data_IF_882727834200
#
_entry.id   IF_882727834200
#
_cell.length_a   1.000
_cell.length_b   1.000
_cell.length_c   1.000
_cell.angle_alpha   90.00
_cell.angle_beta   90.00
_cell.angle_gamma   90.00
#
_symmetry.space_group_name_H-M   'P 1'
#
loop_
_entity.id
_entity.type
_entity.pdbx_description
1 polymer ?
#
# COMPACT_ATOMS: atom_id res chain seq x y z
N UNK A 1 -39.42 2.11 -3.72
CA UNK A 1 -37.95 2.45 -2.90
C UNK A 1 -37.17 3.23 -4.37
N UNK A 2 -36.76 4.60 -4.30
CA UNK A 2 -35.78 4.43 -5.48
C UNK A 2 -34.27 3.38 -4.87
N UNK A 3 -33.83 2.68 -5.75
CA UNK A 3 -32.52 2.06 -5.70
C UNK A 3 -31.30 2.94 -5.75
N UNK A 4 -30.63 3.17 -5.11
CA UNK A 4 -29.48 3.97 -5.16
C UNK A 4 -27.72 2.75 -5.45
N UNK A 5 -26.87 3.55 -6.35
CA UNK A 5 -25.71 2.80 -6.19
C UNK A 5 -24.50 3.91 -6.15
N UNK A 6 -23.42 3.37 -5.30
CA UNK A 6 -22.24 4.03 -4.77
C UNK A 6 -21.38 4.11 -6.58
N UNK A 7 -20.53 5.11 -6.53
CA UNK A 7 -19.16 5.44 -7.16
C UNK A 7 -17.99 5.46 -6.07
N UNK A 8 -16.48 5.01 -6.60
CA UNK A 8 -15.51 5.23 -5.62
C UNK A 8 -14.66 5.38 -6.55
N UNK A 9 -13.70 6.26 -6.54
CA UNK A 9 -12.48 6.89 -6.51
C UNK A 9 -11.83 6.94 -5.26
N UNK A 10 -10.76 6.07 -5.37
CA UNK A 10 -9.11 5.87 -4.16
C UNK A 10 -8.16 6.64 -4.84
N UNK A 11 -8.03 7.71 -4.19
CA UNK A 11 -6.56 8.10 -4.15
C UNK A 11 -5.56 7.42 -2.74
N UNK A 12 -3.79 7.11 -3.33
CA UNK A 12 -3.60 6.77 -2.49
C UNK A 12 -1.98 7.22 -2.28
N UNK A 13 -2.07 7.50 -1.22
CA UNK A 13 -0.01 8.14 -0.92
C UNK A 13 0.70 7.14 -0.26
N UNK A 14 1.63 7.23 -0.63
CA UNK A 14 2.57 5.91 -0.92
C UNK A 14 4.08 6.77 -0.22
N UNK A 15 4.37 6.60 1.23
CA UNK A 15 5.77 6.42 1.17
C UNK A 15 6.53 6.04 0.57
N UNK A 16 7.84 6.40 -0.33
CA UNK A 16 8.69 5.57 -1.22
C UNK A 16 9.87 5.17 0.11
N UNK A 17 10.46 4.15 -0.25
CA UNK A 17 11.54 3.29 0.66
C UNK A 17 12.96 3.96 0.10
N UNK A 18 12.96 5.09 0.33
CA UNK A 18 14.57 5.55 0.18
C UNK A 18 15.49 6.31 1.41
N UNK A 19 16.52 5.73 1.20
CA UNK A 19 16.75 6.79 2.30
C UNK A 19 17.17 7.82 2.82
N UNK A 20 16.99 8.96 1.88
CA UNK A 20 17.09 10.23 2.19
C UNK A 20 16.05 10.65 1.45
N UNK A 21 15.62 12.26 1.90
CA UNK A 21 14.07 12.51 1.34
C UNK A 21 14.27 12.73 -0.19
N UNK A 22 12.84 13.59 -0.75
CA UNK A 22 13.26 13.88 -2.03
C UNK A 22 14.00 15.17 -3.17
N UNK A 23 14.73 15.99 -2.13
CA UNK A 23 15.08 16.83 -2.47
C UNK A 23 16.38 17.46 -1.90
N UNK A 24 16.32 16.77 -0.73
CA UNK A 24 17.35 16.85 0.58
C UNK A 24 18.05 15.83 0.83
N UNK A 25 19.41 15.99 1.46
CA UNK A 25 19.93 14.69 1.79
C UNK A 25 19.69 14.05 3.53
N UNK A 26 18.54 14.98 4.30
CA UNK A 26 18.04 14.31 5.41
C UNK A 26 17.74 12.77 5.34
N UNK A 27 17.56 12.34 6.72
CA UNK A 27 17.23 10.63 6.89
C UNK A 27 16.04 10.68 6.42
N UNK A 28 15.30 9.93 5.65
CA UNK A 28 13.49 9.73 5.42
C UNK A 28 13.46 8.64 6.33
N UNK A 29 13.92 7.80 7.02
CA UNK A 29 13.09 8.04 8.52
C UNK A 29 13.38 8.47 9.81
N UNK A 30 12.22 8.75 9.88
CA UNK A 30 11.88 10.04 11.03
C UNK A 30 10.98 9.27 12.16
N UNK A 31 11.13 7.77 12.17
CA UNK A 31 10.40 6.76 13.28
C UNK A 31 11.30 6.74 14.70
N UNK A 32 10.36 7.19 15.86
CA UNK A 32 11.05 7.25 16.62
C UNK A 32 12.57 8.32 17.48
N UNK A 33 12.23 9.83 16.21
CA UNK A 33 13.38 10.68 16.27
C UNK A 33 12.53 11.75 16.98
N UNK A 34 13.61 12.56 17.93
CA UNK A 34 13.45 13.58 18.22
C UNK A 34 12.54 14.74 17.33
N UNK A 35 11.59 15.68 17.69
CA UNK A 35 10.78 16.54 16.47
C UNK A 35 12.09 17.56 15.89
N UNK A 36 11.89 17.96 14.73
CA UNK A 36 12.86 18.52 14.20
C UNK A 36 13.83 18.07 14.25
N UNK A 37 14.22 17.13 13.91
CA UNK A 37 16.19 16.65 14.27
C UNK A 37 16.51 15.82 12.95
N UNK A 38 15.88 14.99 12.34
CA UNK A 38 16.18 15.08 10.77
C UNK A 38 15.42 15.77 9.60
N UNK A 39 16.10 17.07 9.51
CA UNK A 39 15.71 18.16 8.54
C UNK A 39 17.34 18.77 8.35
N UNK A 40 16.80 19.32 6.77
CA UNK A 40 18.27 19.35 6.47
C UNK A 40 17.68 21.05 5.97
N UNK A 41 18.62 22.44 5.88
CA UNK A 41 18.05 24.10 5.16
C UNK A 41 17.23 23.65 4.30
N UNK A 42 17.42 23.04 3.09
CA UNK A 42 16.20 22.45 2.18
C UNK A 42 14.89 22.52 2.44
N UNK A 43 14.64 21.16 3.34
CA UNK A 43 13.15 21.23 3.91
C UNK A 43 12.55 22.64 4.97
N UNK A 44 13.37 23.30 5.42
CA UNK A 44 13.05 24.52 6.04
C UNK A 44 13.14 25.80 4.88
N UNK A 45 13.13 25.18 3.76
CA UNK A 45 12.69 26.49 2.65
C UNK A 45 13.64 28.16 3.08
N UNK A 46 14.77 27.45 3.57
CA UNK A 46 16.06 28.97 3.92
C UNK A 46 16.62 29.54 2.45
N UNK A 47 16.57 30.60 2.21
CA UNK A 47 16.58 31.31 1.26
C UNK A 47 18.03 30.51 0.44
N UNK A 48 18.07 30.57 -0.65
CA UNK A 48 19.55 30.24 -1.31
C UNK A 48 19.57 28.70 -1.30
N UNK A 49 18.70 27.85 -1.02
CA UNK A 49 18.76 26.46 -1.04
C UNK A 49 17.96 25.69 -1.89
N UNK A 50 18.40 25.04 -2.69
CA UNK A 50 17.61 24.32 -4.21
C UNK A 50 17.36 22.95 -3.79
N UNK A 51 16.61 22.71 -4.25
CA UNK A 51 16.17 21.31 -4.63
C UNK A 51 17.07 20.33 -5.22
N UNK A 52 17.26 18.92 -4.40
CA UNK A 52 18.26 18.25 -5.64
C UNK A 52 17.51 16.67 -5.57
N UNK A 53 16.82 16.50 -6.80
CA UNK A 53 16.15 15.51 -6.84
C UNK A 53 16.64 13.78 -6.41
N UNK A 54 15.97 13.00 -6.01
CA UNK A 54 16.80 11.88 -5.48
C UNK A 54 16.26 10.86 -6.58
N UNK A 55 17.18 10.07 -7.17
CA UNK A 55 17.19 9.24 -7.99
C UNK A 55 16.68 8.19 -7.53
N UNK A 56 16.85 7.69 -6.25
CA UNK A 56 16.05 6.80 -6.14
C UNK A 56 14.51 6.88 -6.20
N UNK A 57 14.22 7.66 -5.78
CA UNK A 57 12.58 8.07 -5.59
C UNK A 57 11.67 7.56 -7.16
N UNK A 58 12.71 8.74 -8.01
CA UNK A 58 12.57 7.89 -9.55
C UNK A 58 12.48 6.63 -9.57
N UNK A 59 13.45 5.94 -9.52
CA UNK A 59 13.16 4.37 -10.01
C UNK A 59 12.47 3.50 -9.41
N UNK A 60 11.83 4.28 -7.70
CA UNK A 60 10.76 3.58 -7.21
C UNK A 60 9.52 4.32 -7.82
N UNK A 61 9.51 5.15 -8.45
CA UNK A 61 8.47 5.47 -9.15
C UNK A 61 7.58 4.27 -10.36
N UNK A 62 9.49 4.39 -10.97
CA UNK A 62 9.46 2.80 -12.30
C UNK A 62 8.67 1.89 -11.93
N UNK A 63 9.24 1.28 -11.17
CA UNK A 63 9.15 0.44 -10.13
C UNK A 63 7.45 0.00 -9.93
N UNK A 64 6.97 1.14 -9.32
CA UNK A 64 5.41 1.25 -8.75
C UNK A 64 4.75 1.28 -10.65
N UNK A 65 4.89 2.25 -11.62
CA UNK A 65 4.63 1.78 -12.51
C UNK A 65 4.15 0.51 -13.52
N UNK A 66 4.93 -0.58 -13.13
CA UNK A 66 5.03 -1.61 -13.39
C UNK A 66 4.22 -2.67 -12.35
N UNK A 67 4.19 -2.43 -11.42
CA UNK A 67 3.48 -2.96 -10.26
C UNK A 67 1.86 -2.31 -10.33
N UNK A 68 1.62 -1.31 -11.08
CA UNK A 68 0.13 -1.30 -11.25
C UNK A 68 -0.41 -1.49 -12.76
N UNK A 69 0.44 -1.79 -13.77
CA UNK A 69 0.56 -2.57 -15.11
C UNK A 69 0.37 -0.79 -16.09
N UNK A 70 1.11 0.21 -15.55
CA UNK A 70 0.76 1.17 -16.05
C UNK A 70 2.30 1.68 -16.76
N UNK A 71 1.91 2.55 -18.02
CA UNK A 71 3.03 2.97 -18.46
C UNK A 71 4.15 4.40 -18.10
N UNK A 72 4.90 4.17 -17.92
CA UNK A 72 5.81 5.14 -17.73
C UNK A 72 5.74 6.11 -18.64
N UNK A 73 6.22 7.61 -18.66
CA UNK A 73 6.41 8.75 -19.12
C UNK A 73 7.76 8.98 -18.81
N UNK A 74 8.39 8.84 -20.44
CA UNK A 74 10.09 9.02 -20.95
C UNK A 74 9.88 10.50 -20.48
N UNK A 75 9.27 11.67 -20.43
CA UNK A 75 9.47 12.61 -20.23
C UNK A 75 8.56 13.48 -19.07
N UNK A 76 8.74 13.35 -17.35
CA UNK A 76 8.12 14.08 -16.65
C UNK A 76 8.88 15.00 -15.88
N UNK A 77 8.07 15.94 -15.17
CA UNK A 77 8.52 17.40 -14.67
C UNK A 77 7.97 18.05 -13.30
N UNK A 78 8.41 18.67 -12.48
CA UNK A 78 7.71 18.71 -11.11
C UNK A 78 6.96 20.05 -11.40
N UNK A 79 5.99 20.57 -10.96
CA UNK A 79 4.88 21.52 -10.51
C UNK A 79 5.00 21.97 -8.92
N UNK A 80 4.96 23.18 -8.77
CA UNK A 80 5.14 23.59 -7.91
C UNK A 80 3.25 23.86 -7.19
N UNK A 81 2.84 23.37 -6.40
CA UNK A 81 1.36 23.58 -5.69
C UNK A 81 1.29 24.83 -4.77
N UNK A 82 1.24 26.10 -4.52
CA UNK A 82 1.51 27.23 -3.83
C UNK A 82 0.16 26.68 -2.84
N UNK A 83 0.30 26.93 -1.77
CA UNK A 83 -0.37 27.19 -0.52
C UNK A 83 0.39 26.94 0.86
N UNK A 84 -0.12 28.50 1.62
CA UNK A 84 0.57 28.66 3.02
C UNK A 84 0.27 27.96 4.29
N UNK A 85 0.85 26.88 4.59
CA UNK A 85 0.40 26.28 5.54
C UNK A 85 1.82 26.10 6.50
N UNK A 86 1.85 26.12 8.34
CA UNK A 86 3.00 25.81 8.85
C UNK A 86 3.47 24.74 8.67
N UNK A 87 3.24 23.10 8.09
CA UNK A 87 3.89 22.45 8.03
C UNK A 87 4.67 22.46 6.54
N UNK A 88 4.41 23.59 5.61
CA UNK A 88 5.09 23.27 4.17
C UNK A 88 5.80 24.81 4.52
N UNK A 89 7.34 24.99 5.01
CA UNK A 89 8.10 25.70 5.06
C UNK A 89 8.41 26.62 3.66
N UNK A 90 8.47 26.30 2.96
CA UNK A 90 8.18 26.96 1.21
C UNK A 90 7.59 27.58 0.77
N UNK A 91 5.92 27.57 1.41
CA UNK A 91 4.75 27.99 0.98
C UNK A 91 4.68 27.00 -0.54
N UNK A 92 5.18 26.29 -0.72
CA UNK A 92 4.17 25.53 -1.88
C UNK A 92 5.06 24.02 -1.69
N UNK A 93 3.86 22.97 -2.26
CA UNK A 93 3.87 21.41 -2.44
C UNK A 93 5.04 21.22 -3.65
N UNK A 94 5.75 20.71 -3.83
CA UNK A 94 6.66 19.89 -5.09
C UNK A 94 5.79 18.63 -5.74
N UNK A 95 5.14 18.83 -6.59
CA UNK A 95 4.06 17.53 -7.29
C UNK A 95 4.41 17.29 -8.49
N UNK A 96 3.84 16.64 -9.07
CA UNK A 96 3.52 16.42 -10.69
C UNK A 96 2.37 16.60 -11.48
N UNK A 97 1.59 17.95 -11.73
CA UNK A 97 0.29 18.31 -12.02
C UNK A 97 0.43 17.63 -13.42
N UNK A 98 0.99 17.98 -14.52
CA UNK A 98 0.66 18.47 -15.52
C UNK A 98 1.62 16.94 -16.61
N UNK A 99 2.40 17.10 -15.84
CA UNK A 99 3.45 15.97 -16.54
C UNK A 99 3.90 14.60 -15.10
N UNK A 100 2.27 13.57 -15.03
CA UNK A 100 3.19 12.68 -13.92
C UNK A 100 4.23 11.71 -14.54
N UNK A 101 5.00 11.04 -13.98
CA UNK A 101 5.70 9.71 -14.06
C UNK A 101 5.19 8.89 -14.25
N UNK A 102 3.78 7.81 -14.02
CA UNK A 102 3.22 7.31 -14.05
C UNK A 102 1.85 7.11 -15.12
N UNK A 103 1.62 7.05 -16.24
CA UNK A 103 0.35 7.50 -16.43
C UNK A 103 -0.87 6.00 -16.55
N UNK A 104 -1.95 6.47 -17.42
CA UNK A 104 -3.07 5.22 -16.65
C UNK A 104 -2.17 3.86 -17.43
N UNK A 105 -3.34 3.45 -16.39
CA UNK A 105 -2.76 1.50 -15.84
C UNK A 105 -3.88 0.92 -15.27
N UNK A 106 -4.19 0.12 -14.98
CA UNK A 106 -5.28 -1.11 -14.57
C UNK A 106 -4.43 -2.53 -13.43
N UNK A 107 -5.57 -1.83 -12.42
CA UNK A 107 -5.14 -3.30 -10.93
C UNK A 107 -6.38 -3.78 -11.04
N UNK A 108 -6.45 -5.26 -11.26
CA UNK A 108 -6.87 -6.48 -10.90
C UNK A 108 -7.10 -6.78 -9.31
N UNK A 109 -7.76 -6.23 -8.46
CA UNK A 109 -8.35 -6.46 -7.24
C UNK A 109 -9.05 -7.89 -6.71
N UNK A 110 -8.55 -9.29 -6.26
CA UNK A 110 -9.48 -10.08 -5.99
C UNK A 110 -10.44 -9.67 -5.17
N UNK A 111 -11.54 -10.25 -4.65
CA UNK A 111 -12.64 -10.38 -4.08
C UNK A 111 -12.48 -11.60 -3.01
N UNK A 112 -12.67 -11.27 -1.59
CA UNK A 112 -13.51 -12.54 -0.85
C UNK A 112 -14.29 -13.62 -1.12
N UNK A 113 -15.55 -12.95 -2.31
CA UNK A 113 -15.96 -13.98 -2.61
C UNK A 113 -15.64 -15.07 -3.52
N UNK A 114 -14.26 -14.62 -4.28
CA UNK A 114 -13.70 -15.61 -5.61
C UNK A 114 -13.95 -14.46 -6.91
N UNK A 115 -14.56 -13.34 -6.90
CA UNK A 115 -14.74 -12.37 -7.70
C UNK A 115 -13.44 -11.53 -7.77
N UNK A 116 -13.37 -10.45 -8.87
CA UNK A 116 -12.31 -9.48 -9.30
C UNK A 116 -12.78 -8.46 -9.50
N UNK A 117 -12.19 -7.35 -8.69
CA UNK A 117 -12.67 -6.06 -9.12
C UNK A 117 -11.65 -5.17 -10.35
N UNK A 118 -11.79 -5.01 -11.45
CA UNK A 118 -10.77 -3.86 -12.07
C UNK A 118 -10.91 -2.90 -12.28
N UNK A 119 -9.80 -2.06 -11.23
CA UNK A 119 -9.46 -0.56 -11.44
C UNK A 119 -8.43 0.05 -12.31
N UNK A 120 -9.22 0.81 -13.02
CA UNK A 120 -8.38 1.42 -13.95
C UNK A 120 -6.96 2.72 -12.80
N UNK A 121 -6.50 3.01 -12.96
CA UNK A 121 -5.31 4.00 -12.68
C UNK A 121 -5.31 5.16 -13.32
N UNK A 122 -5.84 5.89 -13.38
CA UNK A 122 -6.06 7.40 -14.21
C UNK A 122 -4.50 7.77 -14.26
N UNK A 123 -3.38 8.02 -12.93
CA UNK A 123 -2.15 8.08 -13.25
C UNK A 123 -1.47 8.49 -12.27
N UNK A 124 -0.30 7.86 -11.65
CA UNK A 124 0.18 8.17 -10.27
C UNK A 124 1.57 9.42 -10.50
N UNK A 125 1.82 9.93 -9.64
CA UNK A 125 2.61 10.93 -9.49
C UNK A 125 4.03 11.46 -8.42
N UNK A 126 4.84 11.73 -8.38
CA UNK A 126 5.82 12.06 -7.47
C UNK A 126 5.77 13.27 -6.67
N UNK A 127 5.82 13.42 -5.11
CA UNK A 127 5.40 15.13 -4.91
C UNK A 127 6.26 14.60 -3.32
N UNK A 128 6.19 15.69 -2.67
CA UNK A 128 7.16 15.44 -1.54
C UNK A 128 5.59 15.96 -0.26
N UNK A 129 6.18 14.92 0.76
CA UNK A 129 5.18 15.01 1.93
C UNK A 129 5.30 16.47 2.80
N UNK A 130 3.94 16.88 3.45
CA UNK A 130 4.19 18.04 4.54
C UNK A 130 4.88 17.73 5.80
N UNK A 131 4.79 18.58 6.92
CA UNK A 131 5.44 18.22 8.13
C UNK A 131 4.46 18.27 8.97
N UNK A 132 4.27 17.73 10.16
CA UNK A 132 3.30 17.23 10.98
C UNK A 132 2.76 18.18 12.13
N UNK A 133 1.29 18.83 12.27
CA UNK A 133 0.88 19.84 13.00
C UNK A 133 -0.15 18.72 14.46
N UNK A 134 0.39 19.35 15.10
CA UNK A 134 -0.55 19.12 16.50
C UNK A 134 -0.78 20.25 17.22
N UNK A 135 -2.29 20.28 17.31
CA UNK A 135 -2.60 21.34 17.70
C UNK A 135 -3.12 21.18 19.26
N UNK A 136 -3.25 22.25 19.93
CA UNK A 136 -3.68 22.04 21.46
C UNK A 136 -3.74 23.59 21.69
N UNK A 137 -5.00 23.60 21.66
CA UNK A 137 -6.17 25.13 22.28
C UNK A 137 -5.60 26.07 21.48
N UNK A 138 -4.93 26.88 21.74
CA UNK A 138 -4.81 28.22 21.32
C UNK A 138 -3.27 28.68 20.80
N UNK A 139 -2.72 26.95 20.56
CA UNK A 139 -1.28 26.98 20.00
C UNK A 139 -0.97 25.55 19.11
N UNK A 140 0.17 25.64 18.46
CA UNK A 140 0.11 24.16 17.79
C UNK A 140 1.80 23.98 17.42
N UNK A 141 2.03 22.73 17.82
CA UNK A 141 3.30 22.23 17.67
C UNK A 141 3.35 21.49 15.55
N UNK A 142 5.18 21.64 15.74
CA UNK A 142 5.68 21.77 13.87
C UNK A 142 6.57 20.77 14.01
N UNK A 143 6.34 19.75 13.74
CA UNK A 143 6.93 18.82 13.73
C UNK A 143 7.65 18.61 11.69
N UNK A 144 8.50 18.84 11.53
CA UNK A 144 9.41 19.05 10.31
C UNK A 144 10.55 17.90 9.58
N UNK A 145 10.03 17.03 10.56
CA UNK A 145 10.53 15.61 10.43
C UNK A 145 10.11 14.65 9.03
N UNK A 146 9.08 14.69 8.90
CA UNK A 146 8.42 14.54 7.22
C UNK A 146 8.44 15.33 6.70
N UNK A 147 8.46 16.28 6.88
CA UNK A 147 9.02 17.74 5.51
C UNK A 147 9.68 16.79 4.33
N UNK A 148 9.05 16.93 3.50
CA UNK A 148 10.41 16.68 2.15
C UNK A 148 10.25 14.84 1.95
N UNK A 149 9.75 14.21 2.94
CA UNK A 149 9.47 12.85 2.66
C UNK A 149 8.82 12.35 1.15
N UNK A 150 9.53 11.64 0.50
CA UNK A 150 9.32 11.21 -1.03
C UNK A 150 7.92 10.79 -1.02
N UNK A 151 6.91 10.85 -1.92
CA UNK A 151 5.49 10.17 -2.02
C UNK A 151 5.10 10.20 -3.56
N UNK A 152 4.21 8.72 -3.84
CA UNK A 152 4.17 8.70 -4.86
C UNK A 152 2.54 8.81 -4.31
N UNK A 153 1.55 9.69 -5.22
CA UNK A 153 0.12 9.66 -5.30
C UNK A 153 -0.41 8.71 -6.43
N UNK A 154 -1.04 7.66 -6.24
CA UNK A 154 -1.91 7.30 -6.77
C UNK A 154 -3.48 7.20 -7.30
N UNK A 155 -3.75 7.69 -8.37
CA UNK A 155 -5.17 8.38 -8.42
C UNK A 155 -5.88 7.50 -9.28
N UNK A 156 -7.14 6.65 -8.83
CA UNK A 156 -7.96 5.82 -9.45
C UNK A 156 -8.94 6.53 -10.41
N UNK A 157 -9.15 5.80 -11.70
CA UNK A 157 -10.75 6.13 -11.81
C UNK A 157 -11.98 5.83 -10.95
N UNK A 158 -12.58 6.08 -11.12
CA UNK A 158 -14.42 6.24 -10.06
C UNK A 158 -14.71 4.29 -10.40
N UNK A 159 -14.21 3.59 -10.48
CA UNK A 159 -14.22 1.90 -11.11
C UNK A 159 -14.73 1.26 -10.62
N UNK A 160 -15.08 1.70 -8.80
CA UNK A 160 -15.41 0.64 -7.65
C UNK A 160 -16.68 1.16 -7.36
N UNK A 161 -17.68 0.10 -7.08
CA UNK A 161 -19.03 0.45 -6.85
C UNK A 161 -19.88 -0.76 -5.23
N UNK A 162 -18.81 -1.28 -4.56
CA UNK A 162 -18.95 -1.43 -3.20
C UNK A 162 -17.71 -1.24 -2.04
N UNK A 163 -18.23 -0.80 -0.68
CA UNK A 163 -17.43 -0.91 0.45
C UNK A 163 -16.57 -2.11 0.16
N UNK A 164 -16.52 -3.34 -0.18
CA UNK A 164 -15.85 -4.34 -0.53
C UNK A 164 -14.73 -4.77 -1.23
N UNK A 165 -14.98 -4.20 -2.33
CA UNK A 165 -14.57 -3.88 -3.42
C UNK A 165 -13.29 -2.42 -3.06
N UNK A 166 -13.42 -1.57 -2.68
CA UNK A 166 -13.20 -0.49 -2.27
C UNK A 166 -11.93 -0.64 -1.20
N UNK A 167 -12.29 -1.65 0.02
CA UNK A 167 -11.28 -2.72 0.71
C UNK A 167 -10.09 -3.83 -0.50
N UNK A 168 -10.80 -4.13 -0.93
CA UNK A 168 -10.03 -5.22 -2.12
C UNK A 168 -8.88 -4.70 -2.78
N UNK A 169 -9.31 -3.29 -3.12
CA UNK A 169 -8.41 -2.63 -4.27
C UNK A 169 -7.29 -1.70 -3.08
N UNK A 170 -7.85 -1.63 -2.38
CA UNK A 170 -6.69 -0.59 -1.09
C UNK A 170 -5.57 -1.90 -0.93
N UNK A 171 -6.36 -2.91 -0.21
CA UNK A 171 -5.41 -3.97 0.03
C UNK A 171 -4.49 -4.41 -1.32
N UNK A 172 -4.70 -4.52 -2.18
CA UNK A 172 -4.30 -5.17 -3.35
C UNK A 172 -3.03 -4.31 -3.78
N UNK A 173 -3.54 -2.87 -3.78
CA UNK A 173 -2.08 -1.45 -3.97
C UNK A 173 -1.62 -1.78 -3.02
N UNK A 174 -1.52 -2.12 -1.51
CA UNK A 174 -0.58 -2.68 -0.65
C UNK A 174 0.49 -3.47 -0.74
N UNK A 175 -0.05 -4.78 -1.74
CA UNK A 175 0.58 -5.60 -2.04
C UNK A 175 1.86 -5.50 -3.22
N UNK A 176 0.73 -4.65 -4.05
CA UNK A 176 1.79 -4.54 -5.38
C UNK A 176 2.92 -3.41 -4.84
N UNK A 177 2.25 -2.56 -4.02
CA UNK A 177 3.83 -1.63 -3.82
C UNK A 177 5.03 -2.41 -2.74
N UNK A 178 4.58 -3.02 -1.99
CA UNK A 178 5.52 -3.77 -1.21
C UNK A 178 6.19 -5.03 -1.86
N UNK A 179 5.12 -5.51 -2.92
CA UNK A 179 6.09 -6.39 -3.32
C UNK A 179 7.29 -5.88 -4.57
N UNK A 180 6.54 -4.87 -5.22
CA UNK A 180 7.79 -4.10 -5.95
C UNK A 180 8.80 -3.37 -5.20
N UNK A 181 8.72 -3.44 -3.89
CA UNK A 181 10.09 -3.20 -2.93
C UNK A 181 9.95 -1.55 -2.90
N UNK A 182 8.63 -0.89 -3.24
CA UNK A 182 8.26 0.54 -3.48
C UNK A 182 7.86 1.14 -2.39
N UNK A 183 7.55 0.66 -1.03
CA UNK A 183 7.50 1.30 0.30
C UNK A 183 7.66 0.01 1.02
N UNK A 184 8.16 -0.06 2.36
CA UNK A 184 7.83 -0.56 3.75
C UNK A 184 6.58 -1.17 3.82
N UNK A 185 5.27 -0.31 3.94
CA UNK A 185 4.25 -0.75 3.73
C UNK A 185 3.24 -0.72 5.20
N UNK A 186 4.30 -0.20 5.79
CA UNK A 186 3.72 0.09 7.22
C UNK A 186 2.58 0.94 7.77
N UNK A 187 1.61 0.48 7.45
CA UNK A 187 0.15 1.10 7.57
C UNK A 187 0.09 2.13 9.08
N UNK A 188 0.70 1.67 10.14
CA UNK A 188 0.73 1.87 11.36
C UNK A 188 1.30 3.27 11.38
N UNK A 189 2.43 3.49 11.12
CA UNK A 189 3.51 4.22 10.63
C UNK A 189 3.30 5.43 9.63
N UNK A 190 2.03 4.86 8.91
CA UNK A 190 1.49 6.09 7.66
C UNK A 190 1.80 5.78 6.50
N UNK A 191 3.23 4.33 6.28
CA UNK A 191 3.35 4.79 5.06
C UNK A 191 2.63 4.46 3.84
N UNK A 192 1.76 4.36 4.17
CA UNK A 192 0.19 4.44 2.86
C UNK A 192 -0.77 4.97 3.74
N UNK A 193 -1.72 5.58 2.99
CA UNK A 193 -2.86 6.25 3.36
C UNK A 193 -3.74 6.48 2.13
N UNK A 194 -4.61 6.49 2.63
CA UNK A 194 -6.41 6.70 1.32
C UNK A 194 -7.16 7.34 1.16
N UNK A 195 -7.47 8.12 0.38
CA UNK A 195 -8.58 9.01 0.42
C UNK A 195 -9.78 8.42 -0.27
N UNK A 196 -10.94 8.16 0.23
CA UNK A 196 -11.90 7.95 -0.56
C UNK A 196 -13.01 8.82 -1.28
N UNK A 197 -13.01 8.83 -2.57
CA UNK A 197 -13.74 10.28 -3.21
C UNK A 197 -15.28 9.02 -3.74
N UNK A 198 -16.71 9.09 -2.66
CA UNK A 198 -17.27 8.85 -3.08
C UNK A 198 -18.41 9.70 -3.52
N UNK A 199 -19.45 9.47 -4.62
CA UNK A 199 -20.93 9.68 -4.90
C UNK A 199 -21.79 8.24 -4.92
N UNK A 200 -22.57 9.03 -4.76
CA UNK A 200 -24.41 8.15 -4.45
C UNK A 200 -25.76 8.69 -5.48
N UNK A 201 -25.98 7.95 -6.47
CA UNK A 201 -27.09 8.24 -7.62
C UNK A 201 -27.83 7.00 -7.43
N UNK A 202 -29.14 8.00 -8.28
CA UNK A 202 -30.03 6.81 -8.08
C UNK A 202 -29.40 5.67 -9.44
N UNK A 203 -29.71 4.41 -9.33
CA UNK A 203 -29.55 2.93 -10.30
C UNK A 203 -29.75 3.72 -11.60
N UNK A 204 -28.77 3.20 -12.33
CA UNK A 204 -29.08 3.99 -13.76
C UNK A 204 -29.32 4.98 -14.08
N UNK A 205 -28.15 6.00 -13.56
CA UNK A 205 -28.22 7.73 -13.34
C UNK A 205 -27.33 7.77 -14.54
N UNK A 206 -27.76 8.56 -15.62
CA UNK A 206 -25.69 8.92 -16.63
C UNK A 206 -25.13 10.07 -16.16
N UNK A 207 -25.34 10.41 -14.77
CA UNK A 207 -24.53 11.32 -14.28
C UNK A 207 -24.04 10.94 -12.55
N UNK A 208 -22.61 11.20 -12.33
CA UNK A 208 -22.61 10.72 -10.96
C UNK A 208 -22.98 11.48 -10.07
N UNK A 209 -23.53 11.45 -8.51
CA UNK A 209 -24.05 12.33 -7.68
C UNK A 209 -22.88 13.51 -7.01
N UNK A 210 -23.12 14.06 -6.13
CA UNK A 210 -22.15 14.93 -5.43
C UNK A 210 -21.10 13.90 -4.63
N UNK A 211 -19.70 14.41 -5.17
CA UNK A 211 -18.76 13.54 -4.40
C UNK A 211 -18.47 14.23 -2.83
N UNK A 212 -18.36 13.43 -1.74
CA UNK A 212 -17.64 13.54 -0.76
C UNK A 212 -16.25 13.17 -0.77
N UNK A 213 -14.73 13.51 -0.03
CA UNK A 213 -13.85 13.00 -0.28
C UNK A 213 -13.72 12.38 1.33
N UNK A 214 -13.72 11.07 1.96
CA UNK A 214 -12.85 11.23 3.23
C UNK A 214 -11.77 10.67 3.45
N UNK A 215 -10.76 11.60 3.98
CA UNK A 215 -9.24 11.50 4.26
C UNK A 215 -9.18 11.05 5.62
N UNK A 216 -7.69 10.43 5.10
CA UNK A 216 -6.67 10.01 6.39
C UNK A 216 -7.39 8.51 6.50
N UNK A 217 -7.08 7.54 5.73
CA UNK A 217 -7.93 6.48 5.70
C UNK A 217 -6.00 5.63 6.40
N UNK A 218 -6.28 5.06 7.17
CA UNK A 218 -4.72 4.41 7.51
C UNK A 218 -4.98 2.64 7.54
N UNK A 219 -6.11 1.97 7.64
CA UNK A 219 -6.68 0.80 7.31
C UNK A 219 -7.59 0.73 6.11
N UNK A 220 -7.54 -1.11 6.07
CA UNK A 220 -8.46 -1.53 4.77
C UNK A 220 -9.78 -1.69 5.12
N UNK A 221 -10.07 -1.92 6.76
CA UNK A 221 -11.43 -2.00 6.81
C UNK A 221 -11.85 -0.32 7.27
N UNK A 222 -11.08 0.76 7.93
CA UNK A 222 -11.27 1.84 7.58
C UNK A 222 -12.25 2.23 6.38
N UNK A 223 -11.13 1.61 5.34
CA UNK A 223 -11.89 2.49 3.82
C UNK A 223 -12.80 1.54 3.70
N UNK A 224 -13.06 0.21 4.07
CA UNK A 224 -14.58 -0.17 3.87
C UNK A 224 -15.83 0.72 4.53
N UNK A 225 -15.22 0.38 5.56
CA UNK A 225 -16.76 1.21 6.79
C UNK A 225 -16.91 2.84 6.65
N UNK A 226 -16.13 3.59 5.75
CA UNK A 226 -16.12 4.94 5.71
C UNK A 226 -16.98 5.13 4.83
N UNK A 227 -16.35 4.05 3.37
CA UNK A 227 -17.31 4.23 2.28
C UNK A 227 -18.97 3.47 2.58
N UNK A 228 -18.99 2.44 3.37
CA UNK A 228 -20.22 1.79 3.85
C UNK A 228 -21.27 3.08 4.59
N UNK A 229 -20.61 3.67 5.63
CA UNK A 229 -20.86 5.13 6.30
C UNK A 229 -21.49 5.76 5.20
N UNK A 230 -20.65 6.85 4.16
CA UNK A 230 -21.29 7.23 3.34
C UNK A 230 -21.90 7.38 2.58
N UNK A 231 -22.37 5.99 2.00
CA UNK A 231 -23.32 5.53 1.35
C UNK A 231 -24.51 5.48 1.72
N UNK A 232 -24.74 5.03 3.03
CA UNK A 232 -25.61 5.61 3.78
C UNK A 232 -26.46 6.66 4.37
N UNK A 233 -25.39 7.28 4.37
CA UNK A 233 -25.67 8.77 4.47
C UNK A 233 -26.06 9.58 3.84
N UNK A 234 -25.52 9.60 2.54
CA UNK A 234 -25.55 10.23 1.25
C UNK A 234 -26.89 9.95 0.87
N UNK A 235 -27.46 8.29 1.08
CA UNK A 235 -28.69 7.82 0.54
C UNK A 235 -30.03 8.77 1.91
N UNK A 236 -29.17 8.49 2.93
CA UNK A 236 -30.70 9.19 3.94
C UNK A 236 -30.75 10.97 3.46
N UNK A 237 -29.77 11.21 2.93
CA UNK A 237 -29.76 12.82 2.50
C UNK A 237 -30.74 12.74 1.02
N UNK A 238 -30.77 11.87 0.57
CA UNK A 238 -31.64 11.87 -1.10
C UNK A 238 -32.91 11.31 -0.86
N UNK A 239 -33.18 10.87 -0.02
CA UNK A 239 -34.21 9.95 0.45
C UNK A 239 -35.12 11.00 1.21
N UNK A 240 -34.29 11.97 1.90
CA UNK A 240 -35.21 13.69 2.31
C UNK A 240 -35.48 14.21 1.33
N UNK A 241 -35.20 14.46 0.19
CA UNK A 241 -35.02 15.22 -0.69
C UNK A 241 -33.99 16.21 -0.69
N UNK A 242 -33.16 16.05 -0.06
CA UNK A 242 -31.73 16.89 0.93
C UNK A 242 -30.52 17.07 -0.35
N UNK A 243 -30.01 17.85 -0.69
CA UNK A 243 -28.70 17.91 -1.19
C UNK A 243 -27.43 17.29 -1.09
N UNK A 244 -26.81 16.40 -1.30
CA UNK A 244 -25.37 16.07 -1.08
C UNK A 244 -24.70 17.29 -1.15
N UNK A 245 -23.52 17.54 -0.33
CA UNK A 245 -22.59 19.14 -0.39
C UNK A 245 -21.47 18.41 -0.61
N UNK A 246 -20.40 18.60 -1.98
CA UNK A 246 -19.27 18.50 -2.42
C UNK A 246 -18.45 18.82 -0.93
N UNK A 247 -18.30 18.16 -0.37
CA UNK A 247 -17.44 18.58 0.72
C UNK A 247 -15.95 17.39 1.15
N UNK A 248 -14.72 18.05 2.20
CA UNK A 248 -13.81 16.78 2.90
C UNK A 248 -14.70 16.86 4.05
N UNK A 249 -14.36 15.31 4.27
CA UNK A 249 -14.62 14.80 5.47
C UNK A 249 -13.75 13.79 6.37
N UNK A 250 -13.58 13.70 7.74
CA UNK A 250 -12.73 12.77 8.08
C UNK A 250 -13.12 11.51 8.56
N UNK A 251 -12.70 10.48 8.74
CA UNK A 251 -12.94 9.61 9.81
C UNK A 251 -12.76 9.35 11.10
N UNK A 252 -13.44 8.77 11.41
CA UNK A 252 -13.15 8.46 12.97
C UNK A 252 -13.38 6.84 13.30
N UNK A 253 -12.58 6.01 13.71
CA UNK A 253 -12.81 4.53 13.80
C UNK A 253 -13.18 4.42 15.19
N UNK A 254 -13.32 5.44 16.46
CA UNK A 254 -14.26 5.17 17.55
C UNK A 254 -15.50 5.40 17.35
N UNK A 255 -15.95 6.32 16.98
CA UNK A 255 -17.36 6.52 16.37
C UNK A 255 -17.39 5.94 15.56
N UNK A 256 -17.26 5.51 14.30
CA UNK A 256 -17.58 4.67 13.30
C UNK A 256 -18.47 5.92 11.96
N UNK A 257 -18.05 7.30 12.06
CA UNK A 257 -18.72 7.89 11.85
C UNK A 257 -17.72 9.39 10.73
N UNK A 258 -17.96 9.48 9.46
CA UNK A 258 -17.70 10.94 9.38
C UNK A 258 -17.92 12.44 9.90
N UNK A 259 -16.96 13.36 9.77
CA UNK A 259 -17.41 14.66 10.23
C UNK A 259 -16.71 15.37 9.13
N UNK A 260 -18.02 16.62 8.77
CA UNK A 260 -17.46 17.40 8.00
C UNK A 260 -15.95 18.23 8.35
N UNK A 261 -14.90 18.43 7.51
CA UNK A 261 -13.96 19.30 7.76
C UNK A 261 -13.96 20.45 7.08
N UNK A 262 -13.89 20.48 5.86
CA UNK A 262 -14.00 21.91 4.99
C UNK A 262 -14.84 21.51 3.79
N UNK A 263 -15.90 22.98 3.57
CA UNK A 263 -16.60 22.75 2.03
C UNK A 263 -15.64 23.45 1.17
N UNK A 264 -16.25 23.18 -0.13
CA UNK A 264 -15.98 23.41 -1.53
C UNK A 264 -15.36 25.13 -1.73
N UNK A 265 -16.38 26.01 -1.27
CA UNK A 265 -16.45 27.15 -0.71
C UNK A 265 -15.23 27.88 -0.68
N UNK A 266 -14.26 26.90 0.35
CA UNK A 266 -12.93 27.53 0.34
C UNK A 266 -11.90 26.87 -0.41
N UNK A 267 -12.45 26.67 -1.68
CA UNK A 267 -11.44 25.77 -2.46
C UNK A 267 -10.20 26.99 -2.88
N UNK A 268 -8.93 26.66 -2.79
CA UNK A 268 -7.66 27.32 -2.75
C UNK A 268 -7.80 27.52 -4.49
N UNK A 269 -7.47 28.62 -5.15
CA UNK A 269 -6.35 27.99 -6.12
C UNK A 269 -4.66 28.41 -5.79
N UNK A 270 -4.52 26.99 -6.17
CA UNK A 270 -2.85 26.78 -5.72
C UNK A 270 -2.66 27.39 -6.63
N UNK A 271 -2.28 27.79 -8.04
CA UNK A 271 -1.71 28.66 -9.05
C UNK A 271 -0.87 27.49 -9.06
N UNK A 272 -0.75 26.59 -9.51
CA UNK A 272 0.06 25.47 -10.36
C UNK A 272 0.51 25.80 -11.30
N UNK A 273 2.47 25.97 -11.17
CA UNK A 273 3.70 26.34 -12.35
C UNK A 273 5.02 25.60 -11.65
N UNK A 274 5.44 25.39 -13.23
CA UNK A 274 6.37 23.88 -13.22
C UNK A 274 7.53 25.27 -12.39
N UNK A 275 7.88 24.21 -11.88
CA UNK A 275 9.34 24.15 -10.94
C UNK A 275 10.64 24.46 -11.64
N UNK A 276 10.82 25.59 -11.11
CA UNK A 276 12.08 26.14 -12.54
C UNK A 276 13.53 25.98 -11.96
N UNK A 277 13.59 24.94 -10.66
CA UNK A 277 15.04 24.69 -9.92
C UNK A 277 15.19 23.11 -10.36
N UNK A 278 14.08 21.94 -10.85
CA UNK A 278 14.10 20.99 -10.68
C UNK A 278 14.11 20.87 -12.44
N UNK A 279 15.59 20.40 -12.89
CA UNK A 279 15.27 19.31 -14.48
C UNK A 279 14.25 18.71 -14.89
N UNK A 280 13.50 18.63 -15.94
CA UNK A 280 12.83 17.61 -16.10
C UNK A 280 13.25 16.02 -15.87
N UNK A 281 12.60 14.96 -15.49
CA UNK A 281 12.97 13.71 -15.69
C UNK A 281 12.96 12.94 -17.08
N UNK A 282 13.87 12.48 -17.38
CA UNK A 282 14.02 12.25 -19.03
C UNK A 282 14.65 10.57 -18.77
N UNK A 283 14.18 9.60 -19.17
CA UNK A 283 14.17 8.20 -19.31
C UNK A 283 14.07 7.48 -20.63
N UNK A 284 15.03 6.80 -21.08
CA UNK A 284 15.14 6.23 -22.32
C UNK A 284 14.07 5.04 -22.23
N UNK A 285 13.36 4.02 -22.63
CA UNK A 285 12.83 2.78 -22.71
C UNK A 285 13.75 1.87 -22.13
N UNK A 286 14.71 1.81 -22.14
CA UNK A 286 16.13 0.93 -21.69
C UNK A 286 15.91 0.98 -20.00
N UNK A 287 15.87 2.21 -20.14
CA UNK A 287 16.37 2.53 -18.47
C UNK A 287 15.14 2.19 -18.28
N UNK A 288 13.68 2.53 -18.20
CA UNK A 288 12.64 2.59 -17.96
C UNK A 288 12.70 0.63 -18.08
N UNK A 289 12.67 -0.10 -18.72
CA UNK A 289 13.10 -1.41 -18.87
C UNK A 289 14.31 -2.32 -18.36
N UNK A 290 15.65 -1.62 -17.67
CA UNK A 290 16.62 -2.11 -16.96
C UNK A 290 15.43 -1.90 -15.31
N UNK A 291 15.41 -0.87 -15.02
CA UNK A 291 14.87 -0.50 -13.50
C UNK A 291 13.58 -1.27 -13.19
N UNK A 292 12.70 -1.68 -14.23
CA UNK A 292 11.18 -2.64 -13.96
C UNK A 292 12.02 -3.60 -14.11
N UNK A 293 12.52 -4.33 -14.60
CA UNK A 293 13.26 -5.80 -14.68
C UNK A 293 13.72 -6.23 -13.07
N UNK A 294 14.04 -5.08 -12.05
CA UNK A 294 14.45 -5.41 -10.49
C UNK A 294 13.12 -5.84 -10.10
N UNK A 295 11.72 -5.61 -10.36
CA UNK A 295 10.48 -6.30 -9.96
C UNK A 295 10.41 -7.46 -9.97
N UNK A 296 10.41 -8.30 -9.08
CA UNK A 296 9.96 -9.94 -8.92
C UNK A 296 8.83 -9.90 -9.12
N UNK A 297 8.56 -11.56 -8.74
CA UNK A 297 6.84 -12.08 -9.33
C UNK A 297 6.02 -10.80 -8.52
N UNK A 298 4.53 -10.51 -8.96
CA UNK A 298 3.87 -9.34 -7.94
C UNK A 298 2.28 -10.82 -7.70
N UNK A 299 1.83 -9.72 -6.50
CA UNK A 299 0.80 -10.81 -6.46
C UNK A 299 -0.13 -11.63 -7.32
N UNK A 300 -0.17 -11.20 -8.37
CA UNK A 300 -1.00 -11.95 -9.62
C UNK A 300 -0.04 -13.11 -9.98
N UNK A 301 1.28 -13.07 -10.18
CA UNK A 301 2.40 -14.17 -10.54
C UNK A 301 1.97 -15.34 -9.36
N UNK A 302 2.12 -14.92 -8.30
CA UNK A 302 1.92 -16.25 -7.28
C UNK A 302 0.30 -16.77 -7.46
N UNK A 303 -0.89 -15.91 -7.62
CA UNK A 303 -1.93 -16.31 -7.65
C UNK A 303 -2.11 -17.43 -8.72
N UNK A 304 -1.52 -16.85 -10.12
CA UNK A 304 -1.30 -18.29 -10.99
C UNK A 304 -0.45 -19.44 -10.96
N UNK A 305 0.67 -19.00 -10.11
CA UNK A 305 1.34 -20.35 -9.86
C UNK A 305 0.73 -21.20 -9.34
N UNK A 306 0.27 -20.60 -7.65
CA UNK A 306 -0.51 -21.39 -6.86
C UNK A 306 -1.85 -22.23 -7.67
N UNK A 307 -2.39 -21.65 -8.61
CA UNK A 307 -3.47 -22.58 -9.17
C UNK A 307 -3.58 -23.99 -8.90
N UNK A 308 -2.30 -24.53 -9.26
CA UNK A 308 -2.32 -25.86 -9.62
C UNK A 308 -2.38 -26.54 -8.21
N UNK A 309 -2.27 -25.38 -7.00
CA UNK A 309 -1.84 -26.43 -5.92
C UNK A 309 -3.32 -26.90 -5.25
N UNK A 310 -4.16 -26.21 -6.04
CA UNK A 310 -5.90 -26.22 -5.61
C UNK A 310 -5.91 -25.82 -3.58
N UNK A 311 -5.22 -24.72 -3.29
CA UNK A 311 -5.08 -24.45 -1.59
C UNK A 311 -6.48 -23.16 -1.52
N UNK A 312 -6.45 -23.16 -0.61
CA UNK A 312 -8.02 -22.91 -0.23
C UNK A 312 -7.95 -21.17 -0.33
N UNK A 313 -8.45 -20.38 -0.48
CA UNK A 313 -8.47 -18.86 -0.91
C UNK A 313 -7.97 -18.17 0.24
N UNK A 314 -8.22 -18.39 1.50
CA UNK A 314 -7.68 -18.08 3.27
C UNK A 314 -6.36 -18.57 3.04
N UNK A 315 -5.47 -19.76 2.72
CA UNK A 315 -4.61 -20.44 2.58
C UNK A 315 -3.64 -19.15 1.57
N UNK A 316 -4.08 -19.27 0.23
CA UNK A 316 -3.50 -18.30 -0.93
C UNK A 316 -3.36 -16.70 -0.25
N UNK A 317 -3.89 -16.11 0.60
CA UNK A 317 -4.58 -15.38 1.16
C UNK A 317 -3.38 -15.14 2.00
N UNK A 318 -3.04 -15.56 3.41
CA UNK A 318 -2.04 -16.04 4.11
C UNK A 318 -0.68 -15.62 3.47
N UNK A 319 -0.42 -16.80 2.65
CA UNK A 319 0.85 -16.96 1.43
C UNK A 319 1.47 -15.33 1.27
N UNK A 320 0.32 -14.91 1.12
CA UNK A 320 0.58 -13.11 -0.36
C UNK A 320 0.45 -12.02 0.99
N UNK A 321 0.02 -12.58 2.55
CA UNK A 321 0.90 -11.20 3.34
C UNK A 321 1.89 -11.38 3.33
N UNK A 322 3.27 -11.65 2.90
CA UNK A 322 4.58 -11.70 2.90
C UNK A 322 5.28 -11.79 1.38
N UNK A 323 5.84 -11.43 0.58
CA UNK A 323 6.63 -11.62 -0.14
C UNK A 323 7.43 -13.21 -0.55
N UNK A 324 8.22 -13.21 0.87
CA UNK A 324 8.91 -14.24 1.35
C UNK A 324 8.40 -15.63 1.24
N UNK A 325 6.84 -15.91 2.26
CA UNK A 325 6.41 -16.90 2.07
C UNK A 325 5.78 -17.42 0.69
N UNK A 326 5.63 -16.30 0.31
CA UNK A 326 5.19 -16.85 -1.54
C UNK A 326 6.36 -17.10 -2.44
N UNK A 327 7.10 -16.83 -2.20
CA UNK A 327 8.75 -17.62 -2.55
C UNK A 327 9.18 -18.31 -2.22
N UNK A 328 8.77 -18.79 -0.89
CA UNK A 328 9.56 -19.89 -0.28
C UNK A 328 8.65 -21.28 -0.94
N UNK A 329 6.68 -21.13 -0.57
CA UNK A 329 6.16 -22.07 -1.70
C UNK A 329 6.56 -22.19 -2.98
N UNK A 330 6.63 -21.23 -3.67
CA UNK A 330 6.99 -21.70 -5.10
C UNK A 330 8.04 -22.12 -5.17
N UNK A 331 9.21 -21.98 -4.39
CA UNK A 331 10.59 -22.70 -4.61
C UNK A 331 10.30 -24.19 -4.20
N UNK A 332 9.62 -24.68 -2.96
CA UNK A 332 9.35 -25.68 -2.38
C UNK A 332 8.35 -26.32 -3.54
N UNK A 333 7.49 -25.79 -4.54
CA UNK A 333 6.17 -26.29 -5.80
C UNK A 333 7.31 -26.86 -6.52
N UNK A 334 8.55 -26.13 -6.77
CA UNK A 334 9.41 -26.80 -8.05
C UNK A 334 10.27 -28.55 -7.60
N UNK A 335 9.98 -28.68 -6.34
CA UNK A 335 10.75 -29.65 -5.62
C UNK A 335 9.49 -30.93 -5.57
N UNK A 336 8.27 -30.50 -5.63
CA UNK A 336 6.72 -31.05 -5.50
C UNK A 336 5.88 -30.28 -5.28
N UNK A 337 4.59 -30.90 -5.85
CA UNK A 337 3.58 -29.71 -5.18
C UNK A 337 2.55 -30.63 -3.82
N UNK A 338 3.20 -31.63 -3.90
CA UNK A 338 2.61 -31.98 -2.02
C UNK A 338 3.07 -31.91 -1.02
N UNK A 339 4.17 -31.34 -1.07
CA UNK A 339 5.44 -30.15 -0.23
C UNK A 339 4.78 -29.19 -0.39
N UNK A 340 5.12 -28.80 -1.46
CA UNK A 340 4.49 -26.86 -1.48
C UNK A 340 2.58 -26.79 -0.89
N UNK A 341 2.17 -27.79 -0.99
CA UNK A 341 0.60 -28.00 0.00
C UNK A 341 0.83 -27.42 1.43
N UNK A 342 1.89 -28.86 1.40
CA UNK A 342 1.97 -28.67 3.25
C UNK A 342 2.69 -27.67 3.46
N UNK A 343 3.71 -27.00 2.95
CA UNK A 343 4.02 -25.65 3.71
C UNK A 343 3.42 -24.74 3.50
N UNK A 344 2.65 -24.32 2.65
CA UNK A 344 1.27 -23.39 2.45
C UNK A 344 0.75 -23.47 3.66
N UNK A 345 0.01 -24.58 3.99
CA UNK A 345 -1.01 -24.75 4.97
C UNK A 345 -0.34 -24.56 6.47
N UNK A 346 0.96 -25.04 6.27
CA UNK A 346 1.87 -24.72 7.36
C UNK A 346 2.29 -22.97 7.78
N UNK A 347 2.28 -22.31 6.84
CA UNK A 347 2.22 -20.68 6.90
C UNK A 347 0.92 -20.35 7.20
N UNK A 348 -0.23 -20.46 6.97
CA UNK A 348 -1.30 -20.12 7.09
C UNK A 348 -1.75 -20.47 8.40
N UNK A 349 -1.38 -21.78 9.17
CA UNK A 349 -1.75 -22.11 10.26
C UNK A 349 -0.94 -21.37 11.64
N UNK A 350 0.37 -21.02 10.87
CA UNK A 350 1.56 -20.50 12.30
C UNK A 350 0.86 -18.76 12.07
N UNK A 351 0.73 -18.27 10.93
CA UNK A 351 0.37 -16.60 10.74
C UNK A 351 -1.15 -16.12 11.53
N UNK A 352 -1.21 -16.37 13.18
CA UNK A 352 -2.02 -15.75 13.89
C UNK A 352 -1.63 -14.65 14.38
N UNK A 353 -1.74 -13.56 13.77
CA UNK A 353 -1.21 -12.07 14.52
C UNK A 353 0.03 -12.03 14.67
N UNK A 354 0.41 -10.86 13.94
CA UNK A 354 1.68 -9.54 13.89
C UNK A 354 2.85 -10.03 14.14
N UNK A 355 2.96 -11.41 13.46
CA UNK A 355 4.79 -11.95 13.65
C UNK A 355 5.36 -10.66 12.19
N UNK A 356 6.12 -9.50 12.95
CA UNK A 356 6.85 -8.63 12.22
C UNK A 356 7.96 -10.01 11.30
N UNK A 357 8.09 -10.12 10.40
CA UNK A 357 8.94 -11.39 9.40
C UNK A 357 10.52 -10.43 9.58
N UNK A 358 10.90 -10.29 10.37
CA UNK A 358 12.60 -9.56 10.84
C UNK A 358 12.90 -11.60 11.44
N UNK A 359 13.55 -11.54 10.15
CA UNK A 359 14.78 -12.68 9.94
C UNK A 359 14.63 -13.34 8.36
N UNK A 360 15.70 -14.15 8.35
CA UNK A 360 15.60 -15.22 7.00
C UNK A 360 14.76 -16.58 7.31
N UNK A 361 14.43 -17.03 6.68
CA UNK A 361 13.88 -18.06 6.33
C UNK A 361 14.43 -19.50 6.39
N UNK A 362 13.95 -20.31 7.04
CA UNK A 362 15.25 -21.68 6.98
C UNK A 362 14.59 -22.58 5.87
N UNK A 363 14.62 -22.32 4.27
CA UNK A 363 13.92 -22.75 3.50
C UNK A 363 14.28 -24.47 3.19
N UNK A 364 15.67 -24.37 3.70
CA UNK A 364 16.39 -26.31 3.88
C UNK A 364 15.54 -26.86 4.77
N UNK A 365 15.68 -26.51 5.98
CA UNK A 365 14.75 -27.05 7.14
C UNK A 365 13.10 -26.85 6.89
N UNK A 366 12.74 -26.29 6.64
CA UNK A 366 10.99 -26.48 6.30
C UNK A 366 10.63 -27.35 5.19
N UNK A 367 11.62 -27.18 4.12
CA UNK A 367 11.77 -28.62 3.21
C UNK A 367 11.70 -29.73 3.79
N UNK A 368 13.40 -29.86 4.45
CA UNK A 368 13.71 -31.12 5.48
C UNK A 368 12.67 -31.98 6.29
N UNK A 369 11.57 -30.71 6.85
CA UNK A 369 10.40 -30.69 7.45
C UNK A 369 9.25 -32.13 6.66
N UNK A 370 9.63 -31.15 5.35
CA UNK A 370 8.07 -31.91 4.92
C UNK A 370 8.35 -33.03 4.11
N UNK A 371 9.62 -33.18 4.25
CA UNK A 371 10.00 -35.09 3.31
C UNK A 371 10.22 -35.68 4.94
N UNK A 372 10.69 -35.22 6.03
CA UNK A 372 10.26 -36.27 7.05
C UNK A 372 8.68 -36.44 7.59
N UNK A 373 7.30 -35.79 7.46
CA UNK A 373 6.64 -36.22 7.30
C UNK A 373 6.07 -36.79 6.11
N UNK A 374 6.22 -36.56 5.00
CA UNK A 374 6.24 -37.59 3.84
C UNK A 374 6.78 -39.23 3.90
N UNK A 375 7.78 -39.24 4.04
CA UNK A 375 8.25 -40.34 4.89
C UNK A 375 7.40 -41.10 6.48
N UNK A 376 6.47 -40.39 6.79
CA UNK A 376 5.45 -40.98 8.08
C UNK A 376 6.64 -40.68 9.38
N UNK A 377 7.72 -40.12 9.24
CA UNK A 377 8.73 -39.99 10.23
C UNK A 377 8.15 -38.96 11.03
N UNK A 378 7.47 -38.24 11.42
CA UNK A 378 6.23 -37.31 12.03
C UNK A 378 4.83 -37.05 11.96
N UNK A 379 4.25 -36.78 13.16
CA UNK A 379 2.71 -36.43 13.43
C UNK A 379 2.71 -35.00 12.48
N UNK A 380 1.24 -34.82 12.26
CA UNK A 380 1.33 -33.90 11.92
C UNK A 380 1.20 -32.83 12.69
N UNK A 381 1.10 -32.76 13.93
CA UNK A 381 1.28 -32.07 15.40
C UNK A 381 2.91 -31.70 15.41
N UNK A 382 3.55 -32.76 15.58
CA UNK A 382 4.78 -32.63 15.16
C UNK A 382 5.76 -31.87 14.76
N UNK A 383 4.84 -31.82 13.29
CA UNK A 383 5.42 -30.86 12.29
C UNK A 383 5.03 -29.71 12.81
N UNK A 384 3.86 -29.11 13.16
CA UNK A 384 3.43 -27.72 12.97
C UNK A 384 4.31 -27.27 14.77
N UNK A 385 4.78 -28.15 15.43
CA UNK A 385 6.25 -27.80 16.36
C UNK A 385 7.32 -27.37 15.93
N UNK A 386 7.33 -28.35 14.95
CA UNK A 386 9.13 -28.40 14.75
C UNK A 386 8.91 -26.83 13.54
N UNK A 387 8.03 -26.69 13.44
CA UNK A 387 7.84 -25.82 11.77
C UNK A 387 7.84 -24.45 12.32
N UNK A 388 7.50 -24.07 13.69
CA UNK A 388 7.05 -22.98 14.46
C UNK A 388 8.86 -22.70 14.95
N UNK A 389 9.52 -23.84 15.36
CA UNK A 389 11.15 -23.62 16.03
C UNK A 389 12.00 -23.11 14.92
N UNK A 390 11.78 -24.17 13.27
CA UNK A 390 12.93 -23.83 12.55
C UNK A 390 12.72 -22.40 11.66
N UNK A 391 11.52 -21.63 11.58
CA UNK A 391 11.01 -20.97 10.67
C UNK A 391 12.20 -19.73 10.36
N UNK A 392 12.63 -19.04 11.61
CA UNK A 392 13.96 -18.33 11.52
C UNK A 392 14.97 -18.55 12.56
N UNK A 393 15.34 -20.00 12.69
CA UNK A 393 16.99 -20.67 12.78
C UNK A 393 17.38 -21.16 11.56
N UNK A 394 19.02 -21.67 12.16
CA UNK A 394 19.54 -22.16 11.09
C UNK A 394 19.33 -24.26 11.55
N UNK A 395 18.50 -24.33 12.67
CA UNK A 395 18.28 -25.84 13.07
C UNK A 395 18.24 -26.67 12.01
N UNK A 396 18.01 -27.66 11.99
CA UNK A 396 17.86 -28.81 10.71
C UNK A 396 16.36 -29.41 11.71
N UNK A 397 15.18 -29.29 10.66
CA UNK A 397 14.22 -30.14 11.13
C UNK A 397 14.40 -31.39 12.10
N UNK A 398 15.46 -32.38 11.49
CA UNK A 398 15.67 -33.37 12.46
C UNK A 398 16.36 -33.62 13.71
N UNK A 399 17.03 -32.92 13.51
CA UNK A 399 18.07 -32.38 14.93
C UNK A 399 16.79 -31.82 15.93
N UNK A 400 16.07 -31.28 15.53
CA UNK A 400 15.01 -30.55 16.25
C UNK A 400 13.75 -31.45 17.10
N UNK A 401 13.43 -32.35 15.69
CA UNK A 401 12.54 -33.81 16.36
C UNK A 401 13.78 -34.38 16.92
N UNK A 402 14.56 -35.04 17.15
CA UNK A 402 15.67 -35.78 18.02
C UNK A 402 15.24 -35.18 18.87
N UNK A 403 16.09 -33.92 18.97
CA UNK A 403 16.07 -33.36 20.62
C UNK A 403 14.46 -32.85 21.15
N UNK A 404 13.76 -33.10 20.61
CA UNK A 404 12.18 -33.31 21.34
C UNK A 404 11.64 -34.13 21.61
N UNK A 405 12.16 -35.48 21.61
CA UNK A 405 11.43 -37.48 21.21
C UNK A 405 10.09 -36.80 20.48
N UNK A 406 10.40 -36.34 19.10
CA UNK A 406 9.21 -35.96 18.58
C UNK A 406 8.90 -36.85 17.03
N UNK A 407 9.73 -37.91 16.68
CA UNK A 407 9.86 -38.89 15.57
C UNK A 407 9.04 -40.16 16.12
N UNK A 408 8.21 -40.71 15.31
CA UNK A 408 7.83 -41.72 15.24
C UNK A 408 8.70 -43.10 15.33
N UNK A 409 8.23 -44.07 16.22
CA UNK A 409 8.76 -44.99 16.58
C UNK A 409 8.08 -45.59 15.44
N UNK A 410 8.07 -46.25 14.12
CA UNK A 410 7.68 -47.71 13.70
C UNK A 410 7.95 -48.45 14.15
N UNK A 411 6.87 -49.09 15.05
CA UNK A 411 6.79 -50.64 15.73
C UNK A 411 7.14 -51.76 14.28
N UNK A 412 7.95 -52.16 13.40
CA UNK A 412 7.49 -53.61 12.54
C UNK A 412 7.03 -54.49 13.28
#
# INVERSE_FOLDING_TARGET
MTKYEMTIGIECHVQLATATKLFSPADNDARGKEPNSVVHPIDHGLPGMLPVLNRQAVNLAVRAGKALGAKVANVSRFDRKHYFYPDLPNGYQITQMYHPTILAGLVEAPLEDGGTVKVRIHHAHIEMDAGKLSHYGDYSLVDLNRAGTPLIEIVSEPDIHSPQEAKAFAAELHKLMTYAGVTHGDLYHGNMRFDVNISVAPEGATELGKRAEVKNLNSFRSVERAAEYEFKRQVALLEAGERVVQETRGWSDDTGKTTSQRSKEDAQDYRYMPDPDIPPIVLSDEEIAEIQSAVGDLPADYRKAFEPLNLDSSVVGALRATRTFADTVKTVQQKGSNHAVRVANWFASTIVDDVSVEGVLNEAGIFELSEMVEANELSSTAAKEIFQVILFTTQGARSVAEAKNLLQVSDE
#
